data_IF_534056075833
#
_entry.id   IF_534056075833
#
_cell.length_a   1.000
_cell.length_b   1.000
_cell.length_c   1.000
_cell.angle_alpha   90.00
_cell.angle_beta   90.00
_cell.angle_gamma   90.00
#
_symmetry.space_group_name_H-M   'P 1'
#
loop_
_entity.id
_entity.type
_entity.pdbx_description
1 polymer ?
#
# COMPACT_ATOMS: atom_id res chain seq x y z
N UNK A 1 3.09 -2.13 -5.94
CA UNK A 1 3.28 -2.17 -4.34
C UNK A 1 2.76 -3.78 -4.66
N UNK A 2 1.67 -4.68 -5.52
CA UNK A 2 1.92 -5.82 -5.39
C UNK A 2 3.39 -6.85 -5.51
N UNK A 3 3.64 -6.22 -6.50
CA UNK A 3 5.42 -6.50 -6.15
C UNK A 3 5.87 -6.65 -5.12
N UNK A 4 6.21 -5.46 -4.54
CA UNK A 4 6.56 -5.35 -3.18
C UNK A 4 5.97 -6.00 -1.88
N UNK A 5 4.72 -6.31 -2.22
CA UNK A 5 3.97 -7.02 -1.18
C UNK A 5 4.28 -8.91 -1.39
N UNK A 6 4.40 -9.26 -2.40
CA UNK A 6 5.64 -10.31 -2.66
C UNK A 6 6.76 -10.67 -2.55
N UNK A 7 7.65 -9.21 -2.59
CA UNK A 7 9.06 -9.48 -1.92
C UNK A 7 9.22 -9.00 -0.88
N UNK A 8 8.18 -8.34 0.39
CA UNK A 8 8.84 -7.88 1.27
C UNK A 8 8.43 -9.06 2.29
N UNK A 9 9.25 -9.43 3.09
CA UNK A 9 9.21 -10.19 4.10
C UNK A 9 8.19 -9.81 4.86
N UNK A 10 7.60 -10.98 6.03
CA UNK A 10 6.82 -10.67 7.01
C UNK A 10 7.65 -9.94 8.19
N UNK A 11 6.50 -8.64 8.79
CA UNK A 11 6.92 -7.30 9.54
C UNK A 11 7.72 -6.76 8.42
N UNK A 12 8.28 -7.00 7.85
CA UNK A 12 8.86 -5.68 6.94
C UNK A 12 8.36 -4.03 7.21
N UNK A 13 9.10 -3.46 7.06
CA UNK A 13 8.77 -2.21 6.39
C UNK A 13 8.19 -1.35 5.16
N UNK A 14 8.11 -0.99 4.33
CA UNK A 14 7.77 -0.17 3.18
C UNK A 14 7.36 1.67 3.94
N UNK A 15 8.76 1.69 2.74
CA UNK A 15 7.93 3.42 2.72
C UNK A 15 7.82 3.92 1.08
N UNK A 16 6.65 4.39 0.69
CA UNK A 16 6.17 4.81 -0.47
C UNK A 16 5.57 5.89 -0.48
N UNK A 17 6.20 6.58 -1.83
CA UNK A 17 5.51 7.89 -2.26
C UNK A 17 4.73 7.53 -3.22
N UNK A 18 3.19 7.85 -3.32
CA UNK A 18 1.98 7.28 -4.14
C UNK A 18 1.36 8.58 -4.40
N UNK A 19 0.98 9.22 -5.19
CA UNK A 19 -0.20 10.17 -6.06
C UNK A 19 -1.33 9.42 -4.56
N UNK A 20 -2.04 10.79 -4.59
CA UNK A 20 -2.92 10.82 -3.40
C UNK A 20 -4.19 10.48 -4.47
N UNK A 21 -4.56 10.42 -5.62
CA UNK A 21 -5.95 10.21 -6.21
C UNK A 21 -5.85 8.26 -6.27
N UNK A 22 -4.75 7.57 -5.66
CA UNK A 22 -4.31 6.16 -5.29
C UNK A 22 -5.90 5.92 -4.10
N UNK A 23 -6.19 7.03 -3.53
CA UNK A 23 -6.92 6.83 -2.26
C UNK A 23 -8.58 6.97 -2.60
N UNK A 24 -8.69 7.97 -3.31
CA UNK A 24 -9.67 8.47 -3.69
C UNK A 24 -10.55 8.22 -5.00
N UNK A 25 -9.57 7.62 -5.90
CA UNK A 25 -10.04 6.98 -6.92
C UNK A 25 -10.93 5.57 -7.15
N UNK A 26 -11.32 4.78 -7.79
CA UNK A 26 -12.08 3.58 -8.27
C UNK A 26 -10.77 2.40 -8.68
N UNK A 27 -9.98 3.02 -9.41
CA UNK A 27 -8.33 2.36 -9.98
C UNK A 27 -7.63 2.44 -8.84
N UNK A 28 -7.84 2.99 -7.80
CA UNK A 28 -7.33 2.77 -6.14
C UNK A 28 -7.77 1.94 -5.29
N UNK A 29 -9.24 1.33 -5.96
CA UNK A 29 -9.80 0.32 -4.82
C UNK A 29 -9.10 -1.16 -4.50
N UNK A 30 -8.08 -1.46 -5.28
CA UNK A 30 -7.16 -2.85 -5.11
C UNK A 30 -5.99 -2.77 -4.64
N UNK A 31 -5.54 -1.40 -4.58
CA UNK A 31 -4.56 -0.64 -4.03
C UNK A 31 -4.94 -0.64 -2.21
N UNK A 32 -5.93 -0.16 -2.03
CA UNK A 32 -6.72 0.25 -0.77
C UNK A 32 -7.13 -1.25 0.10
N UNK A 33 -7.59 -2.20 -0.68
CA UNK A 33 -7.89 -3.54 -0.43
C UNK A 33 -6.58 -4.24 0.25
N UNK A 34 -5.75 -4.24 -0.85
CA UNK A 34 -4.01 -4.57 -0.34
C UNK A 34 -3.63 -4.43 1.16
N UNK A 35 -3.77 -3.27 1.17
CA UNK A 35 -2.77 -1.99 2.58
C UNK A 35 -3.64 -2.86 3.93
N UNK A 36 -5.34 -2.54 3.44
CA UNK A 36 -6.00 -2.95 4.73
C UNK A 36 -6.00 -4.12 5.46
N UNK A 37 -5.63 -4.94 4.47
CA UNK A 37 -5.31 -6.31 4.68
C UNK A 37 -4.52 -6.83 5.06
N UNK A 38 -3.24 -6.53 4.57
CA UNK A 38 -1.81 -7.47 4.49
C UNK A 38 -0.85 -5.90 5.24
N UNK A 39 -1.00 -4.65 5.99
CA UNK A 39 -0.26 -3.94 6.27
C UNK A 39 -1.24 -3.17 7.28
N UNK A 40 0.22 -3.12 8.49
CA UNK A 40 -0.42 -1.89 9.20
C UNK A 40 -0.14 -0.70 8.97
N UNK A 41 -0.76 0.60 8.91
CA UNK A 41 -0.39 1.61 8.32
C UNK A 41 0.17 2.20 9.95
N UNK A 42 1.63 3.18 9.83
CA UNK A 42 2.07 3.79 10.84
C UNK A 42 1.81 5.30 10.18
N UNK A 43 2.25 5.98 9.24
CA UNK A 43 1.95 7.11 8.85
C UNK A 43 1.04 7.70 7.17
N UNK A 44 0.68 8.35 6.95
CA UNK A 44 0.23 8.85 5.84
C UNK A 44 0.70 10.88 5.84
N UNK A 45 1.63 10.90 5.49
CA UNK A 45 2.34 12.56 5.17
C UNK A 45 2.06 13.39 3.65
N UNK A 46 1.01 13.79 3.88
CA UNK A 46 1.18 14.85 2.46
C UNK A 46 2.38 16.28 2.95
N UNK A 47 2.67 16.12 1.51
CA UNK A 47 3.84 17.19 1.19
C UNK A 47 2.71 18.55 0.85
N UNK A 48 2.94 19.58 1.72
CA UNK A 48 2.51 20.87 1.42
C UNK A 48 3.19 22.16 0.39
N UNK A 49 4.36 21.63 0.39
CA UNK A 49 5.46 22.40 -0.43
C UNK A 49 5.94 21.78 -1.96
N UNK A 50 6.88 22.08 -2.46
CA UNK A 50 7.79 21.21 -3.55
C UNK A 50 7.54 19.54 -3.43
N UNK A 51 6.58 19.05 -4.45
CA UNK A 51 7.07 17.52 -4.85
C UNK A 51 7.66 17.51 -5.76
N UNK A 52 7.72 16.04 -5.89
CA UNK A 52 9.36 15.44 -6.73
C UNK A 52 8.59 15.72 -8.13
N UNK A 53 7.46 16.18 -8.35
CA UNK A 53 6.26 16.23 -9.79
C UNK A 53 5.62 17.31 -9.36
N UNK A 54 5.86 18.50 -9.14
CA UNK A 54 5.34 19.63 -9.20
C UNK A 54 4.91 20.26 -10.49
N UNK A 55 5.58 19.67 -11.56
CA UNK A 55 4.58 19.87 -13.20
C UNK A 55 4.02 18.92 -13.29
N UNK A 56 3.54 17.81 -12.39
CA UNK A 56 2.93 16.72 -13.14
C UNK A 56 1.65 16.86 -12.18
N UNK A 57 0.99 18.07 -11.88
CA UNK A 57 -0.45 17.93 -11.54
C UNK A 57 -0.78 17.32 -10.59
N UNK A 58 -0.80 16.28 -9.71
CA UNK A 58 -0.62 15.33 -9.03
C UNK A 58 0.08 15.39 -7.71
N UNK A 59 -1.13 15.78 -6.86
CA UNK A 59 0.01 15.52 -5.44
C UNK A 59 -0.13 14.21 -5.08
N UNK A 60 1.26 14.22 -4.08
CA UNK A 60 2.15 13.32 -3.66
C UNK A 60 1.73 12.95 -2.22
N UNK A 61 1.68 11.37 -1.57
CA UNK A 61 1.84 11.28 -0.19
C UNK A 61 2.49 10.30 0.03
N UNK A 62 3.86 10.56 1.05
CA UNK A 62 4.58 9.25 2.32
C UNK A 62 3.27 8.58 2.34
N UNK A 63 3.49 7.21 2.34
CA UNK A 63 2.91 5.92 3.27
C UNK A 63 4.11 5.49 3.57
N UNK A 64 4.14 4.88 5.06
CA UNK A 64 4.98 4.37 6.45
C UNK A 64 4.04 3.16 6.85
N UNK A 65 4.19 1.88 5.89
CA UNK A 65 3.61 0.85 6.61
C UNK A 65 4.59 -0.26 6.44
N UNK A 66 3.52 -1.74 7.76
CA UNK A 66 4.78 -2.64 7.74
C UNK A 66 3.48 -3.82 7.63
N UNK A 67 3.86 -4.90 6.56
CA UNK A 67 3.36 -5.93 6.57
C UNK A 67 3.38 -6.50 7.39
N UNK A 68 1.64 -7.31 7.68
CA UNK A 68 1.79 -7.96 8.98
C UNK A 68 2.04 -9.43 8.54
N UNK A 69 2.10 -10.22 9.75
CA UNK A 69 2.20 -11.38 9.48
C UNK A 69 1.02 -12.30 8.93
N UNK A 70 1.73 -13.07 7.56
CA UNK A 70 0.12 -14.16 7.31
C UNK A 70 0.40 -14.94 8.05
N UNK A 71 -0.83 -15.14 8.65
CA UNK A 71 -1.05 -16.00 9.54
C UNK A 71 -2.00 -17.04 8.19
N UNK A 72 -0.67 -18.17 7.96
CA UNK A 72 -0.84 -19.02 6.86
C UNK A 72 -2.08 -19.83 6.78
N UNK A 73 -3.14 -19.93 6.94
CA UNK A 73 -4.56 -20.29 6.97
C UNK A 73 -4.80 -21.24 5.62
N UNK A 74 -4.05 -22.00 4.86
CA UNK A 74 -4.22 -23.00 3.88
C UNK A 74 -5.00 -23.69 4.25
N UNK A 75 -6.34 -23.75 4.05
CA UNK A 75 -7.30 -24.88 3.49
C UNK A 75 -7.72 -25.21 2.24
N UNK A 76 -6.83 -25.64 1.38
CA UNK A 76 -7.18 -25.95 0.20
C UNK A 76 -8.33 -27.09 0.15
N UNK A 77 -9.37 -27.10 0.46
CA UNK A 77 -10.47 -27.80 0.20
C UNK A 77 -11.01 -28.31 -1.24
N UNK A 78 -10.58 -29.31 -1.66
CA UNK A 78 -11.61 -30.16 -2.74
C UNK A 78 -12.13 -31.11 -2.29
N UNK A 79 -13.46 -30.61 -2.58
CA UNK A 79 -14.93 -31.74 -2.42
C UNK A 79 -15.28 -32.11 -3.74
N UNK A 80 -15.64 -33.27 -3.54
CA UNK A 80 -15.99 -34.01 -4.31
C UNK A 80 -17.58 -34.23 -4.38
#
# INVERSE_FOLDING_TARGET
MFLIDCLLKDKGLVISVLPSSTFYTNSGNGYKHLLKKNYEIYAILENNGSSFSVDSGFKEIMLIAKKTQKINNYKTFFGK
#
